data_IF_799206998821
#
_entry.id   IF_799206998821
#
_cell.length_a   1.000
_cell.length_b   1.000
_cell.length_c   1.000
_cell.angle_alpha   90.00
_cell.angle_beta   90.00
_cell.angle_gamma   90.00
#
_symmetry.space_group_name_H-M   'P 1'
#
loop_
_entity.id
_entity.type
_entity.pdbx_description
1 polymer ?
#
# COMPACT_ATOMS: atom_id res chain seq x y z
N UNK A 1 -17.02 10.42 10.10
CA UNK A 1 -15.68 9.25 9.14
C UNK A 1 -16.48 8.38 8.37
N UNK A 2 -17.00 8.78 7.12
CA UNK A 2 -17.74 8.02 6.55
C UNK A 2 -17.15 6.81 5.85
N UNK A 3 -17.00 5.18 6.43
CA UNK A 3 -16.06 3.77 6.08
C UNK A 3 -16.81 3.70 4.55
N UNK A 4 -16.01 3.94 3.52
CA UNK A 4 -16.13 3.14 2.02
C UNK A 4 -15.76 2.20 2.23
N UNK A 5 -16.22 1.13 1.64
CA UNK A 5 -15.10 -0.14 1.46
C UNK A 5 -14.52 0.01 0.44
N UNK A 6 -13.54 -0.50 0.49
CA UNK A 6 -12.68 -0.60 -0.50
C UNK A 6 -13.09 -1.61 -1.36
N UNK A 7 -12.60 -1.61 -2.91
CA UNK A 7 -12.67 -2.52 -3.71
C UNK A 7 -12.18 -3.53 -3.87
N UNK A 8 -12.66 -4.75 -3.71
CA UNK A 8 -12.30 -6.24 -3.66
C UNK A 8 -11.28 -6.50 -4.48
N UNK A 9 -10.78 -5.98 -5.43
CA UNK A 9 -9.50 -6.23 -6.33
C UNK A 9 -8.56 -5.74 -5.89
N UNK A 10 -8.26 -4.64 -5.25
CA UNK A 10 -6.65 -4.39 -4.48
C UNK A 10 -6.71 -5.65 -3.50
N UNK A 11 -6.86 -5.74 -2.67
CA UNK A 11 -6.77 -7.19 -1.95
C UNK A 11 -6.17 -8.12 -2.64
N UNK A 12 -7.51 -8.49 -3.52
CA UNK A 12 -6.73 -10.24 -4.27
C UNK A 12 -5.68 -10.17 -5.01
N UNK A 13 -5.12 -8.60 -5.88
CA UNK A 13 -4.29 -8.58 -6.14
C UNK A 13 -2.77 -8.84 -5.54
N UNK A 14 -2.85 -7.99 -3.96
CA UNK A 14 -2.05 -8.41 -3.00
C UNK A 14 -1.93 -9.46 -2.76
N UNK A 15 -2.70 -10.46 -2.11
CA UNK A 15 -2.84 -11.77 -1.92
C UNK A 15 -2.30 -12.99 -2.78
N UNK A 16 -2.92 -12.75 -4.27
CA UNK A 16 -1.83 -13.11 -5.41
C UNK A 16 -0.84 -13.04 -5.70
N UNK A 17 -0.59 -12.15 -5.54
CA UNK A 17 0.87 -11.44 -5.65
C UNK A 17 1.90 -11.97 -4.55
N UNK A 18 1.52 -12.38 -3.12
CA UNK A 18 2.47 -12.46 -2.46
C UNK A 18 2.35 -14.59 -2.31
N UNK A 19 1.44 -14.72 -2.54
CA UNK A 19 1.21 -16.24 -2.86
C UNK A 19 2.08 -16.57 -4.61
N UNK A 20 2.04 -16.04 -5.29
CA UNK A 20 2.77 -16.42 -6.63
C UNK A 20 4.11 -15.50 -6.67
N UNK A 21 4.78 -14.80 -5.63
CA UNK A 21 5.91 -14.29 -5.31
C UNK A 21 5.97 -13.35 -6.76
N UNK A 22 4.86 -12.43 -7.47
CA UNK A 22 4.94 -11.51 -8.09
C UNK A 22 4.63 -10.09 -7.75
N UNK A 23 5.73 -9.57 -8.07
CA UNK A 23 5.62 -7.89 -7.69
C UNK A 23 4.61 -7.01 -8.34
N UNK A 24 3.36 -6.27 -7.42
CA UNK A 24 2.41 -6.14 -7.88
C UNK A 24 3.04 -4.66 -7.92
N UNK A 25 2.12 -3.46 -8.91
CA UNK A 25 2.49 -2.66 -9.28
C UNK A 25 1.32 -1.30 -8.86
N UNK A 26 1.11 -0.56 -8.36
CA UNK A 26 -0.32 0.30 -8.03
C UNK A 26 0.55 2.08 -8.59
N UNK A 27 -0.36 2.91 -9.06
CA UNK A 27 -0.85 3.94 -9.25
C UNK A 27 -1.79 4.67 -8.94
N UNK A 28 -1.25 5.54 -7.84
CA UNK A 28 -2.39 6.58 -6.54
C UNK A 28 -2.28 8.04 -7.17
N UNK A 29 -3.40 8.18 -7.72
CA UNK A 29 -4.13 9.22 -8.25
C UNK A 29 -4.88 10.14 -7.10
N UNK A 30 -4.69 11.58 -6.83
CA UNK A 30 -5.75 12.08 -6.29
C UNK A 30 -4.19 13.22 -5.07
N UNK A 31 -4.83 14.55 -4.58
CA UNK A 31 -3.73 15.06 -3.66
C UNK A 31 -4.14 14.43 -2.30
N UNK A 32 -4.63 13.20 -2.03
CA UNK A 32 -4.48 12.81 -0.72
C UNK A 32 -4.25 11.62 -0.70
N UNK A 33 -3.28 10.86 -1.97
CA UNK A 33 -3.07 9.64 -2.04
C UNK A 33 -1.42 9.02 -1.12
N UNK A 34 -1.03 9.84 -0.61
CA UNK A 34 0.01 9.68 1.20
C UNK A 34 -0.79 9.19 1.86
N UNK A 35 -2.42 9.13 2.33
CA UNK A 35 -3.02 8.79 3.13
C UNK A 35 -3.67 7.06 2.77
N UNK A 36 -3.42 7.40 1.28
CA UNK A 36 -3.96 5.28 0.63
C UNK A 36 -2.57 4.62 1.01
N UNK A 37 -1.42 5.09 0.97
CA UNK A 37 -0.43 4.21 0.86
C UNK A 37 -0.30 3.78 2.26
N UNK A 38 -0.89 4.46 3.19
CA UNK A 38 -1.01 3.37 4.74
C UNK A 38 -1.82 2.69 4.65
N UNK A 39 -2.92 2.18 3.89
CA UNK A 39 -3.72 1.50 4.07
C UNK A 39 -3.53 0.32 3.33
N UNK A 40 -2.97 0.38 1.86
CA UNK A 40 -1.73 -0.39 0.92
C UNK A 40 -0.79 -1.20 1.64
N UNK A 41 -0.66 -0.35 2.55
CA UNK A 41 0.98 -1.26 3.48
C UNK A 41 -0.22 -2.06 4.32
N UNK A 42 -1.04 -1.75 5.16
CA UNK A 42 -1.88 -2.67 5.95
C UNK A 42 -2.36 -4.18 5.22
N UNK A 43 -2.67 -3.71 4.27
CA UNK A 43 -3.24 -4.88 3.32
C UNK A 43 -1.79 -5.99 2.82
N UNK A 44 -0.81 -5.47 2.42
CA UNK A 44 0.42 -6.60 2.28
C UNK A 44 0.84 -6.84 3.62
N UNK A 45 0.92 -6.05 4.70
CA UNK A 45 1.65 -6.48 6.04
C UNK A 45 0.12 -7.94 6.69
N UNK A 46 -0.34 -7.75 6.50
CA UNK A 46 -1.81 -8.67 6.60
C UNK A 46 -1.34 -10.20 5.56
N UNK A 47 -1.01 -10.15 4.57
CA UNK A 47 -0.86 -10.76 3.18
C UNK A 47 0.52 -11.63 3.35
N UNK A 48 1.26 -10.92 4.08
CA UNK A 48 2.58 -11.60 4.51
C UNK A 48 2.75 -12.06 5.75
N UNK A 49 3.40 -13.45 5.77
CA UNK A 49 3.64 -14.23 6.79
C UNK A 49 4.80 -13.35 7.67
N UNK A 50 5.70 -12.61 6.92
CA UNK A 50 6.85 -11.83 7.71
C UNK A 50 6.25 -10.42 8.56
N UNK A 51 6.56 -10.61 9.75
CA UNK A 51 6.09 -9.79 10.77
C UNK A 51 6.43 -8.03 10.60
N UNK A 52 7.13 -7.59 9.67
CA UNK A 52 7.31 -6.44 9.04
C UNK A 52 8.10 -6.16 7.42
N UNK A 53 6.79 -5.90 6.24
CA UNK A 53 7.69 -5.53 5.04
C UNK A 53 9.01 -4.12 5.48
N UNK A 54 10.16 -4.16 4.80
CA UNK A 54 11.06 -2.70 4.89
C UNK A 54 10.27 -1.88 3.82
N UNK A 55 9.99 -0.82 3.98
CA UNK A 55 9.53 0.55 3.12
C UNK A 55 10.59 1.09 2.80
N UNK A 56 10.84 1.53 1.24
CA UNK A 56 11.73 2.34 0.98
C UNK A 56 11.26 3.70 0.36
N UNK A 57 11.10 4.83 0.49
CA UNK A 57 10.38 6.15 0.18
C UNK A 57 11.38 7.21 -0.83
N UNK A 58 11.63 7.17 -1.86
CA UNK A 58 11.98 7.82 -2.77
C UNK A 58 10.90 9.20 -3.02
N UNK A 59 11.47 10.32 -2.69
CA UNK A 59 11.56 11.57 -2.91
C UNK A 59 12.24 12.36 -3.38
N UNK A 60 11.92 13.61 -4.25
CA UNK A 60 13.06 14.88 -4.75
C UNK A 60 13.42 15.53 -3.93
N UNK A 61 12.09 16.54 -3.28
CA UNK A 61 12.30 17.29 -1.96
C UNK A 61 12.29 17.20 -0.28
N UNK A 62 10.46 16.95 -0.26
CA UNK A 62 9.88 16.63 0.86
C UNK A 62 8.62 16.07 0.79
N UNK A 63 8.49 14.60 1.85
CA UNK A 63 7.35 14.23 1.59
C UNK A 63 5.88 14.77 2.60
N UNK A 64 6.49 15.78 3.27
CA UNK A 64 5.83 16.04 4.39
C UNK A 64 5.60 15.80 5.62
N UNK A 65 6.52 14.53 5.89
CA UNK A 65 6.64 13.49 6.90
C UNK A 65 8.32 13.77 7.21
N UNK A 66 8.99 14.28 6.90
CA UNK A 66 10.37 14.11 7.04
C UNK A 66 10.46 15.22 7.81
N UNK A 67 11.12 15.68 9.13
CA UNK A 67 11.21 16.70 9.67
C UNK A 67 12.43 17.65 8.72
#
# INVERSE_FOLDING_TARGET
MHRKKVDNRIRILIENGVAERQRSLFVVVGDRGKDQVVILHHMLSKATVRARPSVLWCYKKELGFSR
#
